data_IF_818333898798
#
_entry.id   IF_818333898798
#
_cell.length_a   1.000
_cell.length_b   1.000
_cell.length_c   1.000
_cell.angle_alpha   90.00
_cell.angle_beta   90.00
_cell.angle_gamma   90.00
#
_symmetry.space_group_name_H-M   'P 1'
#
loop_
_entity.id
_entity.type
_entity.pdbx_description
1 polymer ?
#
# COMPACT_ATOMS: atom_id res chain seq x y z
N UNK A 1 -34.66 2.83 48.17
CA UNK A 1 -34.98 3.85 47.21
C UNK A 1 -35.15 2.82 45.76
N UNK A 2 -36.17 2.80 45.88
CA UNK A 2 -36.44 1.64 44.00
C UNK A 2 -36.53 2.82 43.42
N UNK A 3 -36.33 2.62 41.84
CA UNK A 3 -36.66 2.80 40.88
C UNK A 3 -37.01 1.51 39.94
N UNK A 4 -38.42 1.58 39.18
CA UNK A 4 -38.41 0.27 37.88
C UNK A 4 -37.84 0.47 37.08
N UNK A 5 -37.93 -0.76 35.79
CA UNK A 5 -37.78 -1.11 34.47
C UNK A 5 -38.57 -0.16 33.39
N UNK A 6 -37.66 0.08 32.75
CA UNK A 6 -38.33 0.07 31.39
C UNK A 6 -37.93 -0.58 30.06
N UNK A 7 -38.37 -1.88 29.69
CA UNK A 7 -37.50 -2.88 28.41
C UNK A 7 -38.07 -1.48 27.32
N UNK A 8 -37.48 -1.01 26.49
CA UNK A 8 -37.73 -0.68 25.22
C UNK A 8 -37.75 -1.66 23.88
N UNK A 9 -39.02 -1.66 23.30
CA UNK A 9 -39.47 -2.12 22.31
C UNK A 9 -39.27 -2.24 20.59
N UNK A 10 -39.40 -2.86 20.08
CA UNK A 10 -39.48 -2.51 18.52
C UNK A 10 -38.36 -2.29 17.77
N UNK A 11 -37.94 -2.81 16.97
CA UNK A 11 -38.70 -3.27 15.50
C UNK A 11 -37.90 -4.31 14.96
N UNK A 12 -38.52 -5.58 14.64
CA UNK A 12 -38.03 -6.11 13.30
C UNK A 12 -38.93 -5.50 12.16
N UNK A 13 -37.60 -5.14 11.17
CA UNK A 13 -37.83 -4.64 9.61
C UNK A 13 -37.83 -6.19 9.15
N UNK A 14 -38.56 -6.80 8.48
CA UNK A 14 -38.61 -7.48 7.68
C UNK A 14 -38.41 -6.46 6.31
N UNK A 15 -37.24 -6.90 4.99
CA UNK A 15 -37.20 -6.46 3.97
C UNK A 15 -36.90 -7.91 2.72
N UNK A 16 -38.01 -8.38 2.39
CA UNK A 16 -37.94 -9.48 1.63
C UNK A 16 -37.56 -9.14 0.32
N UNK A 17 -36.36 -9.19 -0.44
CA UNK A 17 -35.90 -9.05 -1.87
C UNK A 17 -34.77 -10.19 -2.14
N UNK A 18 -35.44 -11.31 -2.30
CA UNK A 18 -34.42 -12.53 -3.00
C UNK A 18 -34.53 -12.33 -4.47
N UNK A 19 -33.65 -11.36 -5.19
CA UNK A 19 -32.92 -11.36 -6.43
C UNK A 19 -32.41 -12.52 -7.02
N UNK A 20 -33.46 -13.18 -8.06
CA UNK A 20 -32.03 -14.49 -8.61
C UNK A 20 -31.34 -13.80 -9.61
N UNK A 21 -30.49 -14.42 -9.58
CA UNK A 21 -29.22 -14.24 -11.16
C UNK A 21 -29.80 -15.47 -12.10
N UNK A 22 -29.19 -15.81 -13.08
CA UNK A 22 -27.33 -15.29 -13.61
C UNK A 22 -27.59 -14.67 -15.10
N UNK A 23 -26.65 -15.24 -15.57
CA UNK A 23 -25.93 -15.54 -17.01
C UNK A 23 -25.12 -14.34 -17.96
N UNK A 24 -23.93 -13.87 -17.97
CA UNK A 24 -23.81 -13.13 -19.25
C UNK A 24 -22.22 -13.39 -19.13
N UNK A 25 -21.59 -14.68 -19.47
CA UNK A 25 -20.67 -15.04 -19.93
C UNK A 25 -19.96 -14.93 -21.00
N UNK A 26 -19.35 -13.74 -21.27
CA UNK A 26 -18.77 -13.69 -22.50
C UNK A 26 -17.39 -14.19 -22.70
N UNK A 27 -16.65 -14.81 -23.54
CA UNK A 27 -15.12 -15.96 -23.83
C UNK A 27 -15.21 -14.81 -24.33
N UNK A 28 -14.04 -14.72 -23.97
CA UNK A 28 -12.44 -13.86 -24.64
C UNK A 28 -11.48 -15.30 -25.34
N UNK A 29 -11.18 -15.16 -26.68
CA UNK A 29 -10.60 -16.29 -26.89
C UNK A 29 -8.82 -15.99 -26.65
N UNK A 30 -8.39 -17.06 -26.43
CA UNK A 30 -6.91 -17.02 -26.08
C UNK A 30 -6.23 -16.87 -27.00
N UNK A 31 -5.41 -15.75 -26.86
CA UNK A 31 -4.55 -15.56 -28.00
C UNK A 31 -2.93 -15.89 -27.20
N UNK A 32 -2.86 -17.78 -27.90
CA UNK A 32 -1.56 -18.59 -27.86
C UNK A 32 -0.45 -17.63 -28.38
N UNK A 33 0.40 -17.34 -27.20
CA UNK A 33 2.21 -17.34 -28.02
C UNK A 33 2.97 -17.81 -27.28
N UNK A 34 3.12 -19.12 -27.65
CA UNK A 34 4.24 -20.27 -27.23
C UNK A 34 6.04 -19.20 -27.81
N UNK A 35 6.65 -19.65 -26.14
CA UNK A 35 8.14 -19.97 -26.81
C UNK A 35 8.52 -18.92 -27.74
N UNK A 36 9.57 -18.54 -27.23
CA UNK A 36 11.03 -19.37 -27.88
C UNK A 36 11.67 -18.50 -26.39
N UNK A 37 12.11 -19.90 -25.62
CA UNK A 37 14.00 -19.70 -24.90
C UNK A 37 14.98 -19.07 -26.10
N UNK A 38 15.50 -18.61 -25.95
CA UNK A 38 16.96 -18.35 -27.02
C UNK A 38 17.73 -17.83 -25.72
N UNK A 39 19.08 -18.81 -25.30
CA UNK A 39 20.09 -18.31 -23.97
C UNK A 39 20.92 -17.43 -24.99
N UNK A 40 21.86 -17.22 -23.63
CA UNK A 40 22.70 -15.81 -24.05
C UNK A 40 22.92 -15.38 -25.21
N UNK A 41 23.07 -14.11 -25.93
CA UNK A 41 24.25 -13.17 -26.41
C UNK A 41 23.84 -11.62 -26.16
N UNK A 42 24.68 -10.90 -25.20
CA UNK A 42 26.17 -10.05 -26.12
C UNK A 42 25.11 -9.84 -27.79
N UNK A 43 24.29 -8.91 -27.94
CA UNK A 43 23.53 -7.90 -28.84
C UNK A 43 22.75 -6.69 -28.22
N UNK A 44 23.66 -5.66 -28.22
CA UNK A 44 23.68 -4.10 -28.00
C UNK A 44 23.10 -3.78 -29.24
N UNK A 45 21.70 -4.09 -29.89
CA UNK A 45 20.77 -3.34 -31.25
C UNK A 45 20.83 -1.91 -30.46
N UNK A 46 21.30 -1.26 -30.79
CA UNK A 46 21.37 0.40 -30.20
C UNK A 46 19.90 0.64 -31.41
N UNK A 47 18.52 0.51 -31.42
CA UNK A 47 17.79 1.17 -32.16
C UNK A 47 18.01 2.55 -31.61
N UNK A 48 18.10 3.81 -32.47
CA UNK A 48 18.10 4.87 -32.03
C UNK A 48 16.84 5.28 -31.97
N UNK A 49 16.22 5.01 -30.63
CA UNK A 49 14.80 5.50 -30.37
C UNK A 49 14.81 7.06 -30.42
N UNK A 50 14.10 8.06 -31.50
CA UNK A 50 14.42 9.72 -31.27
C UNK A 50 13.83 9.84 -29.54
N UNK A 51 14.72 10.37 -29.19
CA UNK A 51 14.37 10.80 -27.73
C UNK A 51 13.32 12.17 -28.14
N UNK A 52 12.30 11.06 -27.64
CA UNK A 52 11.22 12.65 -27.72
C UNK A 52 10.85 13.46 -26.50
N UNK A 53 11.31 14.90 -26.81
CA UNK A 53 11.81 16.16 -25.83
C UNK A 53 10.32 16.05 -24.68
N UNK A 54 10.87 16.17 -23.78
CA UNK A 54 9.66 16.69 -22.84
C UNK A 54 9.63 18.18 -23.25
N UNK A 55 8.04 18.74 -23.61
CA UNK A 55 7.56 19.76 -24.19
C UNK A 55 8.18 20.85 -23.00
N UNK A 56 8.01 20.39 -21.57
CA UNK A 56 7.94 21.21 -20.48
C UNK A 56 9.40 21.57 -19.94
N UNK A 57 10.52 21.14 -20.74
CA UNK A 57 12.05 21.67 -20.77
C UNK A 57 12.73 22.58 -20.99
N UNK A 58 13.05 23.69 -20.47
CA UNK A 58 13.73 25.03 -20.99
C UNK A 58 14.66 24.48 -22.16
N UNK A 59 14.04 25.02 -23.31
CA UNK A 59 15.62 25.24 -24.75
C UNK A 59 16.86 24.80 -24.26
N UNK A 60 17.34 24.36 -24.60
CA UNK A 60 18.74 23.88 -24.26
C UNK A 60 18.78 22.91 -22.72
N UNK A 61 18.01 22.64 -21.93
CA UNK A 61 18.32 21.85 -20.94
C UNK A 61 18.41 20.25 -21.26
N UNK A 62 19.65 20.14 -20.97
CA UNK A 62 20.02 18.17 -21.58
C UNK A 62 20.47 17.67 -20.19
N UNK A 63 19.17 17.18 -19.45
CA UNK A 63 20.03 16.36 -17.57
C UNK A 63 21.41 15.36 -18.29
N UNK A 64 22.09 16.22 -17.38
CA UNK A 64 23.56 15.09 -17.60
C UNK A 64 22.97 13.59 -17.73
N UNK A 65 23.15 12.74 -18.55
CA UNK A 65 23.47 11.49 -18.22
C UNK A 65 23.75 10.69 -17.78
N UNK A 66 23.64 10.32 -15.95
CA UNK A 66 24.32 9.65 -15.22
C UNK A 66 24.66 8.23 -16.07
N UNK A 67 25.84 8.36 -17.07
CA UNK A 67 26.99 7.30 -17.00
C UNK A 67 26.75 6.60 -15.91
N UNK A 68 26.55 5.43 -15.63
CA UNK A 68 26.49 4.23 -15.07
C UNK A 68 27.72 4.42 -14.06
N UNK A 69 28.78 4.98 -13.45
CA UNK A 69 29.98 5.13 -12.66
C UNK A 69 29.52 7.16 -12.12
N UNK A 70 28.57 7.23 -11.34
CA UNK A 70 28.33 8.42 -10.90
C UNK A 70 27.12 9.03 -10.19
N UNK A 71 26.33 7.72 -9.92
CA UNK A 71 25.81 8.13 -8.13
C UNK A 71 25.90 7.10 -7.38
N UNK A 72 27.18 6.75 -6.99
CA UNK A 72 27.37 6.58 -5.39
C UNK A 72 26.77 7.38 -4.16
N UNK A 73 25.45 7.25 -4.40
CA UNK A 73 24.18 7.58 -3.24
C UNK A 73 24.20 6.10 -3.40
N UNK A 74 24.98 4.88 -3.64
CA UNK A 74 24.84 3.68 -2.23
C UNK A 74 24.04 4.63 -1.15
N UNK A 75 23.14 4.48 -0.73
CA UNK A 75 22.53 4.99 0.79
C UNK A 75 23.41 4.30 1.18
N UNK A 76 23.95 4.68 1.94
CA UNK A 76 24.70 3.68 3.16
C UNK A 76 24.23 2.37 3.20
N UNK A 77 24.21 1.23 3.08
CA UNK A 77 23.68 0.13 3.92
C UNK A 77 24.52 0.23 5.09
N UNK A 78 24.00 1.40 5.86
CA UNK A 78 24.23 1.17 7.57
C UNK A 78 24.14 -0.29 8.17
N UNK A 79 25.41 -0.61 7.98
CA UNK A 79 25.08 -1.88 8.84
C UNK A 79 24.36 -1.85 10.45
N UNK A 80 23.22 -1.87 10.09
CA UNK A 80 22.54 -1.97 11.50
C UNK A 80 22.04 -2.99 11.97
N UNK A 81 23.90 -3.05 12.60
CA UNK A 81 23.94 -3.46 14.00
C UNK A 81 23.13 -2.76 15.01
N UNK A 82 21.80 -2.31 15.16
CA UNK A 82 21.25 -1.71 15.70
C UNK A 82 19.96 -2.34 15.78
N UNK A 83 20.49 -2.83 17.51
CA UNK A 83 19.34 -3.87 18.11
C UNK A 83 17.99 -3.26 17.95
N UNK A 84 16.85 -4.64 17.15
CA UNK A 84 15.76 -4.09 17.44
C UNK A 84 14.76 -3.31 18.20
N UNK A 85 14.61 -2.10 17.99
CA UNK A 85 13.55 -1.62 18.77
C UNK A 85 12.39 -0.96 18.22
N UNK A 86 11.18 -1.73 18.13
CA UNK A 86 10.18 -1.14 17.93
C UNK A 86 9.22 -0.22 18.49
N UNK A 87 9.63 0.17 20.04
CA UNK A 87 9.53 1.16 20.49
C UNK A 87 9.75 2.48 19.41
N UNK A 88 10.94 2.23 19.58
CA UNK A 88 11.62 3.78 18.86
C UNK A 88 10.96 3.52 17.49
N UNK A 89 10.65 3.15 16.61
CA UNK A 89 10.10 2.73 15.46
C UNK A 89 8.55 3.04 15.62
N UNK A 90 7.45 2.48 16.20
CA UNK A 90 6.59 3.08 16.54
C UNK A 90 6.53 4.29 16.79
N UNK A 91 7.18 5.24 17.45
CA UNK A 91 7.21 7.08 17.16
C UNK A 91 6.90 7.45 16.11
N UNK A 92 7.77 6.88 15.70
CA UNK A 92 7.60 7.00 13.91
C UNK A 92 5.78 7.39 13.08
N UNK A 93 5.60 6.28 13.53
CA UNK A 93 4.20 5.48 12.96
C UNK A 93 3.34 6.73 13.43
N UNK A 94 2.57 8.04 12.84
CA UNK A 94 2.02 9.02 12.92
C UNK A 94 0.19 8.49 12.41
N UNK A 95 -0.36 8.06 13.15
CA UNK A 95 -1.92 8.33 12.96
C UNK A 95 -2.75 9.45 12.98
N UNK A 96 -3.11 9.86 11.97
CA UNK A 96 -3.66 11.47 11.61
C UNK A 96 -5.05 11.22 11.62
N UNK A 97 -5.67 9.93 11.75
CA UNK A 97 -7.05 9.84 12.13
C UNK A 97 -7.91 8.59 11.62
N UNK A 98 -8.64 8.48 11.97
CA UNK A 98 -9.93 7.52 11.24
C UNK A 98 -11.32 8.31 11.08
N UNK A 99 -11.49 7.17 9.92
CA UNK A 99 -12.75 7.84 9.11
C UNK A 99 -13.48 6.45 8.72
N UNK A 100 -14.49 6.73 8.28
CA UNK A 100 -15.47 5.86 7.97
C UNK A 100 -16.27 6.03 6.71
N UNK A 101 -16.88 5.20 5.71
CA UNK A 101 -17.33 5.31 4.60
C UNK A 101 -18.66 4.47 4.72
N UNK A 102 -19.66 5.17 3.92
CA UNK A 102 -20.67 4.18 4.12
C UNK A 102 -20.83 2.45 4.03
N UNK A 103 -21.26 1.47 4.46
CA UNK A 103 -20.93 0.32 4.49
C UNK A 103 -20.04 -0.25 5.09
N UNK A 104 -19.93 0.52 6.44
CA UNK A 104 -19.08 0.09 7.78
C UNK A 104 -17.75 -0.72 7.56
N UNK A 105 -16.97 0.17 6.12
CA UNK A 105 -15.62 0.74 6.08
C UNK A 105 -15.15 1.46 6.53
N UNK A 106 -13.87 0.96 7.23
CA UNK A 106 -13.04 2.21 8.45
C UNK A 106 -11.58 1.97 7.68
N UNK A 107 -10.96 3.49 7.45
CA UNK A 107 -9.96 3.82 7.19
C UNK A 107 -9.17 4.56 8.14
N UNK A 108 -8.04 4.36 8.26
CA UNK A 108 -7.18 5.09 8.99
C UNK A 108 -5.89 5.83 8.12
N UNK A 109 -6.10 7.33 8.63
CA UNK A 109 -4.89 7.78 7.86
C UNK A 109 -3.61 7.72 8.84
N UNK A 110 -2.67 6.88 7.77
CA UNK A 110 -1.25 6.43 8.67
C UNK A 110 -0.09 7.02 7.76
N UNK A 111 0.45 7.71 8.63
CA UNK A 111 1.70 8.45 7.53
C UNK A 111 1.08 9.26 6.22
N UNK A 112 0.17 9.93 6.23
CA UNK A 112 -0.36 10.60 4.96
C UNK A 112 -1.05 9.65 4.36
N UNK A 113 -1.08 8.43 4.43
CA UNK A 113 -1.29 7.44 3.40
C UNK A 113 -2.39 7.05 4.15
N UNK A 114 -3.87 6.84 3.21
CA UNK A 114 -5.01 5.75 3.53
C UNK A 114 -5.40 4.98 3.72
N UNK A 115 -4.99 3.73 4.29
CA UNK A 115 -5.00 2.26 5.01
C UNK A 115 -6.17 1.50 5.65
N UNK A 116 -6.48 0.84 5.28
CA UNK A 116 -7.33 -0.34 5.61
C UNK A 116 -7.25 -1.38 6.76
N UNK A 117 -7.94 -2.39 7.15
CA UNK A 117 -7.21 -4.01 7.43
C UNK A 117 -7.03 -4.06 7.18
N UNK A 118 -5.87 -5.28 7.02
CA UNK A 118 -5.03 -5.79 6.67
C UNK A 118 -3.90 -5.05 5.57
N UNK A 119 -3.95 -4.32 5.58
CA UNK A 119 -2.70 -3.21 5.11
C UNK A 119 -1.63 -3.27 5.84
N UNK A 120 -0.55 -2.70 4.89
CA UNK A 120 0.70 -2.53 6.33
C UNK A 120 1.26 -1.35 5.89
N UNK A 121 2.25 -0.89 6.90
CA UNK A 121 2.60 0.26 7.24
C UNK A 121 3.77 -0.38 7.58
N UNK A 122 5.24 0.54 7.02
CA UNK A 122 6.33 0.17 7.39
C UNK A 122 7.02 1.75 7.50
N UNK A 123 8.14 1.43 8.17
CA UNK A 123 8.90 2.65 8.67
C UNK A 123 10.56 2.29 8.64
N UNK A 124 11.65 3.30 8.47
CA UNK A 124 12.90 2.92 8.60
C UNK A 124 13.37 3.53 9.60
N UNK A 125 14.16 3.01 10.73
CA UNK A 125 14.80 3.57 11.56
C UNK A 125 16.16 2.72 12.25
N UNK A 126 17.15 3.79 11.95
CA UNK A 126 18.36 3.18 12.17
C UNK A 126 18.84 2.05 11.24
N UNK A 127 18.36 2.27 9.77
CA UNK A 127 19.06 1.31 8.95
C UNK A 127 18.34 -0.27 8.80
N UNK A 128 17.40 -0.16 9.93
CA UNK A 128 15.95 -1.55 10.32
C UNK A 128 14.12 -0.77 9.64
N UNK A 129 13.95 -1.79 8.75
CA UNK A 129 12.85 -1.80 8.19
C UNK A 129 12.04 -2.46 9.14
N UNK A 130 10.97 -1.64 9.97
CA UNK A 130 10.14 -1.99 10.72
C UNK A 130 8.96 -2.05 10.19
N UNK A 131 7.94 -3.63 10.01
CA UNK A 131 6.41 -3.53 9.52
C UNK A 131 5.58 -3.56 10.17
N UNK A 132 3.90 -2.99 10.22
CA UNK A 132 3.09 -3.37 11.03
C UNK A 132 2.16 -4.06 9.85
N UNK A 133 1.08 -4.63 9.93
CA UNK A 133 -0.48 -4.83 9.70
C UNK A 133 -1.46 -4.14 10.61
N UNK A 134 -1.91 -3.87 10.05
CA UNK A 134 -3.46 -2.70 10.74
C UNK A 134 -4.53 -4.24 10.82
N UNK A 135 -4.43 -4.47 12.12
CA UNK A 135 -5.44 -6.00 12.78
C UNK A 135 -6.71 -5.85 12.77
N UNK A 136 -7.08 -3.87 13.06
CA UNK A 136 -8.36 -3.83 13.01
C UNK A 136 -8.57 -2.11 13.44
N UNK A 137 -9.35 -1.49 12.76
CA UNK A 137 -9.49 -0.25 13.08
C UNK A 137 -11.18 0.29 13.32
N UNK A 138 -11.56 0.65 14.46
CA UNK A 138 -12.66 1.01 15.47
C UNK A 138 -12.68 2.71 15.85
N UNK A 139 -13.66 3.58 15.70
CA UNK A 139 -14.14 4.54 15.70
C UNK A 139 -13.91 5.13 17.15
N UNK A 140 -13.68 6.18 17.62
CA UNK A 140 -13.46 7.02 16.59
C UNK A 140 -12.10 7.44 16.64
N UNK A 141 -10.99 6.45 17.40
CA UNK A 141 -9.92 7.02 16.70
C UNK A 141 -8.96 5.86 16.86
N UNK A 142 -9.30 4.19 17.28
CA UNK A 142 -8.56 3.63 17.68
C UNK A 142 -8.14 2.80 16.41
N UNK A 143 -6.95 2.31 16.33
CA UNK A 143 -6.33 1.76 15.08
C UNK A 143 -5.13 0.38 16.05
N UNK A 144 -5.65 -0.72 15.49
CA UNK A 144 -4.54 -1.73 16.29
C UNK A 144 -3.61 -2.56 15.41
N UNK A 145 -2.51 -2.35 15.75
CA UNK A 145 -1.68 -2.35 14.99
C UNK A 145 -0.40 -3.85 15.55
N UNK A 146 -0.37 -5.12 14.67
CA UNK A 146 0.58 -6.29 15.07
C UNK A 146 1.94 -5.83 14.22
N UNK A 147 2.74 -6.53 15.23
CA UNK A 147 4.41 -6.56 14.16
C UNK A 147 4.64 -7.58 13.33
N UNK A 148 4.69 -7.59 12.04
CA UNK A 148 4.87 -8.27 11.19
C UNK A 148 6.33 -8.55 11.27
N UNK A 149 7.23 -7.56 11.05
CA UNK A 149 8.75 -7.72 10.50
C UNK A 149 9.62 -6.92 10.92
N UNK A 150 11.05 -7.01 11.26
CA UNK A 150 11.96 -6.05 11.41
C UNK A 150 13.12 -6.94 10.45
N UNK A 151 13.56 -5.95 9.70
CA UNK A 151 14.98 -6.25 8.78
C UNK A 151 15.59 -5.22 8.62
#
# INVERSE_FOLDING_TARGET
MTYPIKPNLTKKIGITALLMLPIGLKAFPAANSQTNQVDGIDGAVVGTVAVQRDPFWPVGYTPERLDGKGSGEQGKALESSGKIDWNKAMKQVAIQGVSSRAGNEFFAVVNGQIKSTGETVSVQVGGVSYTWMIDGISPPSSVKLRRVSAR
#
